data_IF_479613351004
#
_entry.id   IF_479613351004
#
_cell.length_a   1.000
_cell.length_b   1.000
_cell.length_c   1.000
_cell.angle_alpha   90.00
_cell.angle_beta   90.00
_cell.angle_gamma   90.00
#
_symmetry.space_group_name_H-M   'P 1'
#
loop_
_entity.id
_entity.type
_entity.pdbx_description
1 polymer ?
#
# COMPACT_ATOMS: atom_id res chain seq x y z
N UNK A 1 -19.96 21.93 -27.06
CA UNK A 1 -18.65 20.91 -25.94
C UNK A 1 -19.29 20.22 -24.72
N UNK A 2 -19.85 19.11 -25.41
CA UNK A 2 -20.31 18.64 -23.65
C UNK A 2 -19.12 17.34 -22.70
N UNK A 3 -18.64 18.03 -21.55
CA UNK A 3 -17.81 17.33 -20.82
C UNK A 3 -18.57 15.58 -20.07
N UNK A 4 -18.04 14.98 -20.63
CA UNK A 4 -18.49 13.66 -20.26
C UNK A 4 -17.92 13.29 -19.07
N UNK A 5 -18.61 13.16 -17.71
CA UNK A 5 -18.43 12.93 -16.81
C UNK A 5 -18.64 11.88 -16.29
N UNK A 6 -16.85 11.15 -17.18
CA UNK A 6 -16.27 9.68 -16.65
C UNK A 6 -16.95 9.17 -15.32
N UNK A 7 -17.93 8.65 -14.92
CA UNK A 7 -18.26 8.13 -14.00
C UNK A 7 -17.73 6.26 -13.77
N UNK A 8 -16.56 6.50 -14.13
CA UNK A 8 -15.88 5.44 -14.02
C UNK A 8 -15.24 6.03 -12.39
N UNK A 9 -15.97 5.86 -11.57
CA UNK A 9 -15.63 5.78 -10.02
C UNK A 9 -14.05 5.42 -10.17
N UNK A 10 -13.01 6.18 -10.12
CA UNK A 10 -11.59 5.83 -10.13
C UNK A 10 -11.89 5.70 -8.20
N UNK A 11 -12.70 4.20 -7.95
CA UNK A 11 -12.41 4.03 -6.69
C UNK A 11 -10.80 3.85 -6.60
N UNK A 12 -10.19 4.96 -5.74
CA UNK A 12 -8.23 4.29 -5.82
C UNK A 12 -8.25 2.94 -5.07
N UNK A 13 -7.60 2.26 -5.56
CA UNK A 13 -7.02 1.25 -5.28
C UNK A 13 -6.57 0.91 -3.04
N UNK A 14 -7.52 0.38 -2.71
CA UNK A 14 -7.35 0.87 -1.03
C UNK A 14 -5.88 0.79 -0.77
N UNK A 15 -5.63 1.78 -0.03
CA UNK A 15 -4.19 1.94 0.04
C UNK A 15 -4.13 2.38 1.46
N UNK A 16 -3.33 1.88 1.91
CA UNK A 16 -2.84 2.10 3.48
C UNK A 16 -1.45 2.71 3.78
N UNK A 17 -1.10 4.13 4.22
CA UNK A 17 -0.47 5.10 4.58
C UNK A 17 -0.37 4.21 6.09
N UNK A 18 1.17 3.74 6.24
CA UNK A 18 2.10 3.98 7.33
C UNK A 18 2.66 4.88 8.02
N UNK A 19 2.52 5.80 8.53
CA UNK A 19 2.97 6.99 9.30
C UNK A 19 4.11 6.33 10.49
N UNK A 20 5.35 6.37 9.54
CA UNK A 20 6.02 6.06 11.11
C UNK A 20 7.84 6.19 10.98
N UNK A 21 8.14 7.56 11.92
CA UNK A 21 9.92 7.61 11.54
C UNK A 21 10.62 6.11 11.94
N UNK A 22 9.55 5.32 12.46
CA UNK A 22 10.68 3.70 12.66
C UNK A 22 10.40 2.55 11.25
N UNK A 23 9.73 3.08 10.14
CA UNK A 23 9.56 2.08 9.24
C UNK A 23 11.46 1.99 8.95
N UNK A 24 12.58 3.18 8.45
CA UNK A 24 13.10 2.61 8.42
C UNK A 24 13.97 2.20 9.63
N UNK A 25 13.91 2.53 10.75
CA UNK A 25 14.46 1.41 11.56
C UNK A 25 14.37 -0.01 11.59
N UNK A 26 12.98 -0.05 11.21
CA UNK A 26 12.51 -2.14 10.69
C UNK A 26 13.06 -2.12 9.24
N UNK A 27 14.15 -1.46 8.89
CA UNK A 27 14.56 -1.75 7.64
C UNK A 27 13.83 -1.61 6.13
N UNK A 28 12.51 -1.14 6.20
CA UNK A 28 11.49 -0.85 5.52
C UNK A 28 12.28 0.64 4.37
N UNK A 29 12.77 0.76 3.62
CA UNK A 29 12.81 1.61 2.66
C UNK A 29 12.08 1.66 1.41
N UNK A 30 11.89 3.19 0.44
CA UNK A 30 11.73 3.20 -0.44
C UNK A 30 11.58 2.42 -1.74
N UNK A 31 11.09 1.90 -2.98
CA UNK A 31 11.35 1.23 -3.59
C UNK A 31 11.91 -0.36 -3.28
N UNK A 32 11.68 -1.17 -2.02
CA UNK A 32 11.80 -2.08 -1.70
C UNK A 32 10.37 -2.92 -2.14
N UNK A 33 10.70 -4.11 -2.45
CA UNK A 33 9.65 -5.31 -2.52
C UNK A 33 9.24 -5.53 -1.45
N UNK A 34 7.99 -5.81 -0.46
CA UNK A 34 7.35 -5.72 0.44
C UNK A 34 6.50 -7.14 0.69
N UNK A 35 6.46 -8.23 1.01
CA UNK A 35 5.53 -9.57 0.91
C UNK A 35 4.47 -9.15 2.17
N UNK A 36 3.54 -8.96 1.63
CA UNK A 36 2.12 -8.54 2.36
C UNK A 36 1.41 -9.84 2.31
N UNK A 37 1.47 -10.37 3.69
CA UNK A 37 0.60 -11.38 3.90
C UNK A 37 -0.53 -11.51 4.69
N UNK A 38 -2.02 -11.76 4.24
CA UNK A 38 -3.20 -11.48 4.84
C UNK A 38 -4.01 -12.52 5.47
N UNK A 39 -4.21 -12.26 6.76
CA UNK A 39 -5.53 -13.44 7.40
C UNK A 39 -6.50 -12.56 7.90
N UNK A 40 -7.34 -13.44 8.63
CA UNK A 40 -8.64 -12.52 8.68
C UNK A 40 -8.59 -11.22 9.75
N UNK A 41 -7.89 -12.03 10.59
CA UNK A 41 -7.76 -10.94 12.04
C UNK A 41 -6.52 -10.13 11.91
N UNK A 42 -5.57 -10.25 11.11
CA UNK A 42 -4.29 -9.51 10.87
C UNK A 42 -3.48 -8.96 9.44
N UNK A 43 -2.70 -8.46 9.30
CA UNK A 43 -2.27 -8.09 8.06
C UNK A 43 -0.31 -8.23 8.53
N UNK A 44 0.13 -9.06 8.10
CA UNK A 44 1.78 -8.98 8.19
C UNK A 44 2.49 -8.53 6.87
N UNK A 45 3.33 -7.17 7.59
CA UNK A 45 4.11 -6.36 5.89
C UNK A 45 5.74 -7.36 6.56
N UNK A 46 6.21 -7.86 5.95
CA UNK A 46 7.83 -7.87 6.06
C UNK A 46 8.32 -7.49 5.00
N UNK A 47 10.31 -6.98 4.69
CA UNK A 47 10.48 -7.55 4.06
C UNK A 47 10.84 -8.78 3.38
N UNK A 48 10.81 -8.10 1.71
CA UNK A 48 11.50 -9.80 0.75
C UNK A 48 12.64 -9.56 0.68
N UNK A 49 13.09 -11.01 1.26
CA UNK A 49 14.99 -11.85 1.05
C UNK A 49 14.31 -12.07 -0.76
N UNK A 50 15.55 -11.69 -1.19
CA UNK A 50 15.89 -11.94 -2.71
C UNK A 50 15.88 -13.42 -2.64
#
# INVERSE_FOLDING_TARGET
MGYIHDHLKHRPSPSITLRCHWMAELGFATRQKNEVITTPDQMIIRQAVD
#
